data_IF_793523568499
#
_entry.id   IF_793523568499
#
_cell.length_a   1.000
_cell.length_b   1.000
_cell.length_c   1.000
_cell.angle_alpha   90.00
_cell.angle_beta   90.00
_cell.angle_gamma   90.00
#
_symmetry.space_group_name_H-M   'P 1'
#
loop_
_entity.id
_entity.type
_entity.pdbx_description
1 polymer ?
#
# COMPACT_ATOMS: atom_id res chain seq x y z
N UNK A 1 -21.88 3.29 1.77
CA UNK A 1 -20.41 3.39 2.67
C UNK A 1 -19.97 2.07 4.26
N UNK A 2 -19.46 1.18 3.57
CA UNK A 2 -18.54 0.13 4.97
C UNK A 2 -17.39 0.14 5.16
N UNK A 3 -17.32 0.16 6.90
CA UNK A 3 -15.78 0.85 7.36
C UNK A 3 -15.77 -0.66 7.54
N UNK A 4 -14.48 -1.73 7.34
CA UNK A 4 -14.11 -3.05 7.89
C UNK A 4 -15.65 -3.77 7.76
N UNK A 5 -16.63 -3.95 7.24
CA UNK A 5 -17.86 -4.55 6.67
C UNK A 5 -18.74 -4.31 7.80
N UNK A 6 -18.85 -3.24 8.44
CA UNK A 6 -20.06 -2.21 9.39
C UNK A 6 -20.09 -1.12 8.34
N UNK A 7 -21.30 -0.98 8.46
CA UNK A 7 -22.22 0.09 7.51
C UNK A 7 -21.55 0.72 8.60
N UNK A 8 -21.77 2.32 7.90
CA UNK A 8 -21.57 3.89 9.30
C UNK A 8 -22.48 3.96 10.02
N UNK A 9 -23.91 3.91 9.69
CA UNK A 9 -25.04 3.63 9.75
C UNK A 9 -24.95 2.37 11.42
N UNK A 10 -23.93 1.36 11.01
CA UNK A 10 -23.97 0.21 12.54
C UNK A 10 -22.91 0.66 13.18
N UNK A 11 -22.19 1.84 12.80
CA UNK A 11 -20.80 2.41 13.81
C UNK A 11 -21.72 3.40 14.77
N UNK A 12 -22.55 3.47 14.71
CA UNK A 12 -23.30 4.96 14.95
C UNK A 12 -24.10 4.39 16.30
N UNK A 13 -24.69 3.20 15.42
CA UNK A 13 -25.68 1.94 16.38
C UNK A 13 -25.17 1.63 17.48
N UNK A 14 -24.02 0.90 17.10
CA UNK A 14 -22.94 0.39 18.02
C UNK A 14 -22.30 1.46 19.59
N UNK A 15 -22.09 2.90 18.97
CA UNK A 15 -22.04 3.97 19.52
C UNK A 15 -23.12 4.51 20.51
N UNK A 16 -23.94 4.12 20.28
CA UNK A 16 -25.13 4.11 21.07
C UNK A 16 -25.92 5.81 20.45
N UNK A 17 -25.41 6.25 19.10
CA UNK A 17 -25.84 7.27 18.85
C UNK A 17 -26.36 7.65 17.25
N UNK A 18 -27.38 6.73 16.90
CA UNK A 18 -28.07 6.06 16.03
C UNK A 18 -29.32 7.56 15.50
N UNK A 19 -29.30 8.32 16.53
CA UNK A 19 -30.04 9.37 16.82
C UNK A 19 -28.95 10.47 16.16
N UNK A 20 -27.84 10.89 16.18
CA UNK A 20 -26.72 11.69 15.58
C UNK A 20 -27.05 11.48 14.24
N UNK A 21 -26.84 9.93 14.10
CA UNK A 21 -26.18 9.77 12.41
C UNK A 21 -28.05 9.96 11.63
N UNK A 22 -29.24 9.72 12.24
CA UNK A 22 -30.36 10.02 11.53
C UNK A 22 -30.22 11.55 11.44
N UNK A 23 -29.65 12.71 12.58
CA UNK A 23 -29.71 13.78 12.62
C UNK A 23 -28.52 14.70 11.04
N UNK A 24 -27.50 13.64 11.18
CA UNK A 24 -26.54 13.97 9.92
C UNK A 24 -27.30 13.73 8.38
N UNK A 25 -27.93 12.77 8.69
CA UNK A 25 -28.55 12.08 7.52
C UNK A 25 -29.58 13.49 7.01
N UNK A 26 -30.59 13.50 7.65
CA UNK A 26 -31.45 14.55 7.67
C UNK A 26 -30.47 15.98 7.19
N UNK A 27 -29.68 16.14 7.90
CA UNK A 27 -29.15 17.64 7.53
C UNK A 27 -27.85 17.60 6.23
N UNK A 28 -27.66 16.61 6.05
CA UNK A 28 -26.91 16.01 4.88
C UNK A 28 -28.17 16.35 3.49
N UNK A 29 -29.29 16.01 3.67
CA UNK A 29 -30.75 16.15 2.54
C UNK A 29 -31.07 17.67 2.27
N UNK A 30 -31.33 18.26 3.33
CA UNK A 30 -31.40 19.99 3.90
C UNK A 30 -30.32 20.89 3.46
N UNK A 31 -29.11 19.82 3.57
CA UNK A 31 -27.77 21.29 3.03
C UNK A 31 -27.96 22.37 4.73
N UNK A 32 -28.61 21.66 5.40
CA UNK A 32 -28.62 22.61 6.92
C UNK A 32 -28.66 21.69 8.16
N UNK A 33 -26.88 21.90 8.65
CA UNK A 33 -26.46 21.59 10.03
C UNK A 33 -26.86 22.33 11.27
N UNK A 34 -27.98 21.70 12.19
CA UNK A 34 -28.03 22.12 13.13
C UNK A 34 -26.90 22.63 14.20
N UNK A 35 -26.67 23.68 15.20
CA UNK A 35 -25.56 24.07 16.09
C UNK A 35 -25.69 22.93 17.07
N UNK A 36 -26.69 22.09 17.54
CA UNK A 36 -26.75 21.08 18.69
C UNK A 36 -26.06 19.83 17.80
N UNK A 37 -26.49 19.53 16.77
CA UNK A 37 -26.02 18.61 15.63
C UNK A 37 -24.47 18.16 15.65
N UNK A 38 -24.01 20.08 15.04
CA UNK A 38 -22.44 20.16 15.08
C UNK A 38 -21.91 19.93 16.47
N UNK A 39 -22.38 20.56 17.22
CA UNK A 39 -21.69 20.15 19.12
C UNK A 39 -21.41 18.64 19.43
N UNK A 40 -22.84 18.35 19.14
CA UNK A 40 -23.00 16.39 19.28
C UNK A 40 -21.56 15.95 18.43
N UNK A 41 -21.28 15.72 17.47
CA UNK A 41 -20.50 15.53 16.39
C UNK A 41 -18.94 15.68 16.98
N UNK A 42 -19.01 17.33 17.52
CA UNK A 42 -17.81 17.80 17.69
C UNK A 42 -16.98 17.35 18.69
N UNK A 43 -17.88 16.93 19.78
CA UNK A 43 -17.71 16.15 20.80
C UNK A 43 -17.35 14.75 20.97
N UNK A 44 -17.69 14.35 19.89
CA UNK A 44 -16.98 12.57 20.31
C UNK A 44 -15.93 12.28 19.11
N UNK A 45 -15.03 13.98 18.55
CA UNK A 45 -13.69 13.42 17.72
C UNK A 45 -12.66 13.36 18.51
N UNK A 46 -11.60 13.41 18.21
CA UNK A 46 -10.48 13.81 18.81
C UNK A 46 -10.78 15.49 18.74
N UNK A 47 -9.99 15.70 19.85
CA UNK A 47 -9.78 17.57 20.18
C UNK A 47 -9.00 18.19 18.86
N UNK A 48 -8.19 18.05 18.38
CA UNK A 48 -7.48 18.01 16.95
C UNK A 48 -8.41 18.01 16.40
N UNK A 49 -8.85 16.93 15.00
CA UNK A 49 -9.73 16.74 14.31
C UNK A 49 -11.10 17.64 14.42
N UNK A 50 -11.81 17.59 16.31
CA UNK A 50 -12.94 18.37 16.33
C UNK A 50 -12.65 20.24 16.33
N UNK A 51 -11.22 20.71 15.85
CA UNK A 51 -10.69 21.79 16.58
C UNK A 51 -11.13 22.65 14.73
N UNK A 52 -10.67 21.50 13.64
CA UNK A 52 -10.24 21.91 12.44
C UNK A 52 -11.78 21.65 11.40
N UNK A 53 -12.45 20.85 12.30
CA UNK A 53 -13.77 20.71 11.40
C UNK A 53 -14.98 21.68 12.00
N UNK A 54 -14.75 22.17 13.51
CA UNK A 54 -15.53 23.63 13.93
C UNK A 54 -15.44 24.71 13.04
N UNK A 55 -13.98 24.72 12.09
CA UNK A 55 -13.25 25.64 11.61
C UNK A 55 -13.82 25.58 10.37
N UNK A 56 -13.72 24.52 9.61
CA UNK A 56 -14.94 24.28 8.67
C UNK A 56 -16.24 24.76 8.28
N UNK A 57 -16.50 23.96 9.34
CA UNK A 57 -18.18 24.65 9.25
C UNK A 57 -18.67 26.00 9.75
N UNK A 58 -17.71 26.83 10.39
CA UNK A 58 -17.69 27.79 10.53
C UNK A 58 -17.33 28.79 9.31
N UNK A 59 -16.51 28.47 8.35
CA UNK A 59 -15.93 29.11 7.39
C UNK A 59 -16.24 27.84 5.85
N UNK A 60 -17.22 27.55 5.26
CA UNK A 60 -17.26 26.54 4.37
C UNK A 60 -16.87 27.06 3.13
N UNK A 61 -17.07 28.02 2.96
CA UNK A 61 -16.51 28.55 1.43
C UNK A 61 -14.93 29.05 1.18
N UNK A 62 -14.25 28.58 2.45
CA UNK A 62 -13.09 29.03 2.60
C UNK A 62 -12.32 27.59 2.37
N UNK A 63 -11.50 27.27 1.45
CA UNK A 63 -10.80 26.07 0.84
C UNK A 63 -9.75 26.12 1.50
N UNK A 64 -8.98 27.13 2.02
CA UNK A 64 -8.06 27.40 3.16
C UNK A 64 -8.41 26.08 4.03
N UNK A 65 -9.43 25.90 4.81
CA UNK A 65 -9.97 24.84 5.75
C UNK A 65 -8.63 23.35 5.73
N UNK A 66 -8.06 23.00 7.10
CA UNK A 66 -7.58 22.17 6.90
C UNK A 66 -8.29 20.49 6.58
N UNK A 67 -9.39 20.19 6.71
CA UNK A 67 -9.79 19.42 6.02
C UNK A 67 -10.23 19.23 4.83
N UNK A 68 -10.58 20.42 4.15
CA UNK A 68 -10.71 20.55 2.17
C UNK A 68 -9.54 20.37 2.04
N UNK A 69 -8.21 20.72 2.24
CA UNK A 69 -6.60 20.13 2.04
C UNK A 69 -6.09 18.92 2.71
N UNK A 70 -7.37 17.90 3.45
CA UNK A 70 -7.28 16.68 3.65
C UNK A 70 -7.19 15.49 2.69
N UNK A 71 -6.07 14.92 2.42
CA UNK A 71 -5.92 13.97 1.33
C UNK A 71 -7.13 12.48 1.92
N UNK A 72 -7.18 11.30 1.32
CA UNK A 72 -7.88 10.14 1.46
C UNK A 72 -7.05 9.78 2.33
N UNK A 73 -5.70 9.58 2.38
CA UNK A 73 -4.63 8.70 3.43
C UNK A 73 -4.08 9.51 4.42
N UNK A 74 -4.23 10.57 4.30
CA UNK A 74 -4.18 11.86 5.68
C UNK A 74 -5.10 11.06 6.54
N UNK A 75 -6.39 11.73 6.12
CA UNK A 75 -7.52 11.21 6.79
C UNK A 75 -7.09 9.43 7.76
N UNK A 76 -7.23 8.66 6.29
CA UNK A 76 -7.01 7.13 7.02
C UNK A 76 -5.76 7.16 7.76
N UNK A 77 -4.51 7.63 7.77
CA UNK A 77 -3.44 7.69 8.93
C UNK A 77 -4.20 8.59 9.69
N UNK A 78 -4.73 9.28 10.10
CA UNK A 78 -5.25 10.05 11.77
C UNK A 78 -5.74 9.26 12.17
N UNK A 79 -6.60 8.36 11.30
CA UNK A 79 -7.57 7.65 12.42
C UNK A 79 -7.06 6.08 12.72
N UNK A 80 -6.15 5.78 11.92
CA UNK A 80 -5.54 4.31 12.33
C UNK A 80 -4.64 4.36 13.09
N UNK A 81 -3.18 5.99 13.34
CA UNK A 81 -2.22 6.11 14.26
C UNK A 81 -2.91 7.32 15.13
N UNK A 82 -4.27 7.02 15.71
CA UNK A 82 -4.30 7.58 16.78
C UNK A 82 -4.83 6.86 18.06
N UNK A 83 -4.07 7.52 19.81
CA UNK A 83 -4.13 6.65 20.74
C UNK A 83 -5.65 6.74 21.05
N UNK A 84 -5.68 5.79 22.68
CA UNK A 84 -6.87 5.72 23.01
C UNK A 84 -7.86 6.69 23.74
N UNK A 85 -7.22 8.19 23.54
CA UNK A 85 -7.57 9.24 23.50
C UNK A 85 -8.14 9.97 22.50
N UNK A 86 -7.68 9.57 21.37
CA UNK A 86 -7.50 10.46 19.68
C UNK A 86 -6.70 11.12 19.94
N UNK A 87 -5.56 11.22 20.41
CA UNK A 87 -4.21 11.97 20.35
C UNK A 87 -3.27 11.03 19.36
N UNK A 88 -2.87 12.02 18.13
CA UNK A 88 -2.31 11.84 17.48
C UNK A 88 -0.74 10.81 17.80
N UNK A 89 -0.67 9.69 17.47
CA UNK A 89 0.66 8.75 18.05
C UNK A 89 1.47 9.47 16.99
N UNK A 90 2.65 8.99 16.90
CA UNK A 90 3.90 9.17 15.97
C UNK A 90 3.68 8.19 14.87
N UNK A 91 4.02 8.16 13.42
CA UNK A 91 3.65 8.31 12.85
C UNK A 91 5.01 7.33 12.33
N UNK A 92 4.93 5.36 11.87
CA UNK A 92 5.78 4.96 11.10
C UNK A 92 6.38 6.04 10.04
N UNK A 93 7.52 5.55 9.70
CA UNK A 93 8.23 6.18 8.17
C UNK A 93 7.40 5.95 7.01
N UNK A 94 6.36 4.78 6.84
CA UNK A 94 6.31 4.61 6.07
C UNK A 94 4.37 4.76 5.63
N UNK A 95 3.95 5.16 7.42
CA UNK A 95 2.65 6.27 7.16
C UNK A 95 3.11 7.68 6.84
N UNK A 96 4.19 8.29 7.32
CA UNK A 96 5.08 9.64 6.70
C UNK A 96 4.97 9.80 5.08
N UNK A 97 5.50 8.60 4.80
CA UNK A 97 5.84 8.65 3.14
C UNK A 97 4.54 8.56 2.37
N UNK A 98 3.71 7.88 2.72
CA UNK A 98 2.53 7.93 2.36
C UNK A 98 1.70 9.14 2.13
N UNK A 99 1.81 9.71 3.38
CA UNK A 99 1.49 11.05 3.22
C UNK A 99 2.36 11.95 2.45
N UNK A 100 3.16 12.17 2.27
CA UNK A 100 4.29 13.03 1.64
C UNK A 100 4.06 12.56 0.42
N UNK A 101 3.78 11.32 0.03
CA UNK A 101 3.29 11.33 -1.75
C UNK A 101 1.96 11.94 -2.10
N UNK A 102 0.96 11.54 -1.25
CA UNK A 102 -0.22 12.42 -1.31
C UNK A 102 0.11 13.56 -1.37
N UNK A 103 0.31 14.35 -1.22
CA UNK A 103 0.74 16.14 -0.64
C UNK A 103 1.24 16.40 -1.91
N UNK A 104 2.03 15.72 -1.92
CA UNK A 104 3.30 16.21 -3.48
C UNK A 104 2.25 15.77 -4.83
N UNK A 105 1.59 14.86 -5.01
CA UNK A 105 0.98 14.69 -5.71
C UNK A 105 -0.62 15.30 -5.99
N UNK A 106 -0.81 16.25 -4.98
CA UNK A 106 -1.60 17.02 -4.91
C UNK A 106 -2.15 18.12 -6.82
N UNK A 107 -0.69 18.80 -6.78
CA UNK A 107 -0.62 19.70 -7.63
C UNK A 107 -0.92 19.41 -9.33
N UNK A 108 -0.23 17.81 -9.70
CA UNK A 108 0.11 17.17 -10.43
C UNK A 108 -1.62 16.46 -10.57
N UNK A 109 -2.24 16.02 -9.56
CA UNK A 109 -3.97 15.98 -10.20
C UNK A 109 -4.53 16.77 -10.30
N UNK A 110 -4.29 18.28 -9.81
CA UNK A 110 -5.55 19.41 -10.41
C UNK A 110 -4.77 19.93 -11.36
N UNK A 111 -3.48 19.94 -11.84
CA UNK A 111 -3.78 19.95 -13.64
C UNK A 111 -3.77 18.81 -14.15
N UNK A 112 -4.11 17.70 -13.80
CA UNK A 112 -4.43 16.82 -14.84
C UNK A 112 -5.96 16.97 -14.48
N UNK A 113 -6.98 16.95 -13.80
CA UNK A 113 -8.67 17.33 -13.94
C UNK A 113 -8.66 18.96 -14.76
N UNK A 114 -7.54 19.97 -14.88
CA UNK A 114 -7.61 20.71 -15.37
C UNK A 114 -7.20 20.47 -16.80
N UNK A 115 -7.17 19.32 -17.41
CA UNK A 115 -6.80 18.67 -18.46
C UNK A 115 -5.24 19.12 -19.16
N UNK A 116 -4.57 20.29 -18.46
CA UNK A 116 -3.23 20.26 -18.35
C UNK A 116 -2.04 19.37 -18.14
N UNK A 117 -2.13 18.31 -19.16
CA UNK A 117 -1.60 16.81 -19.11
C UNK A 117 0.17 17.63 -18.71
N UNK A 118 0.05 18.44 -20.09
CA UNK A 118 1.90 18.75 -20.23
C UNK A 118 2.56 19.56 -18.68
N UNK A 119 1.87 20.45 -18.36
CA UNK A 119 2.00 20.67 -17.42
C UNK A 119 2.75 19.74 -15.90
N UNK A 120 1.23 18.91 -16.30
CA UNK A 120 1.16 17.73 -15.12
C UNK A 120 2.66 17.07 -15.21
N UNK A 121 2.79 16.54 -16.55
CA UNK A 121 4.26 15.55 -16.62
C UNK A 121 5.44 16.45 -16.68
N UNK A 122 5.86 17.80 -16.73
CA UNK A 122 6.76 18.37 -16.22
C UNK A 122 6.94 18.73 -14.58
N UNK A 123 5.71 19.17 -13.90
CA UNK A 123 5.68 19.14 -12.82
C UNK A 123 6.38 17.82 -11.89
N UNK A 124 6.11 16.40 -12.50
CA UNK A 124 5.97 15.19 -12.12
C UNK A 124 7.05 15.09 -12.60
N UNK A 125 7.87 15.17 -13.42
CA UNK A 125 9.49 15.11 -13.56
C UNK A 125 10.62 15.93 -12.89
N UNK A 126 9.74 17.44 -12.38
CA UNK A 126 10.82 18.30 -11.88
C UNK A 126 10.63 17.87 -10.11
N UNK A 127 9.31 17.38 -10.04
CA UNK A 127 9.52 17.63 -8.51
C UNK A 127 10.21 16.49 -7.54
N UNK A 128 11.41 16.29 -6.66
CA UNK A 128 12.15 15.90 -6.12
C UNK A 128 12.02 14.47 -5.90
N UNK A 129 10.69 14.39 -4.87
CA UNK A 129 10.08 13.01 -4.45
C UNK A 129 9.51 11.94 -5.46
N UNK A 130 8.36 12.90 -6.29
CA UNK A 130 7.33 12.02 -7.35
C UNK A 130 8.52 11.67 -8.74
N UNK A 131 9.40 12.20 -9.18
CA UNK A 131 10.13 11.81 -10.24
C UNK A 131 10.90 10.54 -9.85
N UNK A 132 11.12 10.24 -8.54
CA UNK A 132 11.99 8.48 -8.80
C UNK A 132 10.52 7.36 -8.88
N UNK A 133 9.39 7.71 -8.89
CA UNK A 133 8.30 6.99 -9.30
C UNK A 133 8.08 6.83 -10.87
N UNK A 134 8.55 7.72 -11.78
CA UNK A 134 8.46 8.13 -13.12
C UNK A 134 9.35 7.86 -13.87
N UNK A 135 9.15 6.98 -15.29
CA UNK A 135 10.07 6.59 -16.29
C UNK A 135 9.75 7.65 -17.49
N UNK A 136 10.83 8.25 -18.18
CA UNK A 136 10.55 8.57 -19.10
C UNK A 136 9.31 8.69 -19.96
N UNK A 137 9.21 7.10 -20.29
CA UNK A 137 7.93 7.12 -21.16
C UNK A 137 6.16 7.20 -20.65
N UNK A 138 6.35 7.23 -18.53
CA UNK A 138 4.95 7.33 -18.08
C UNK A 138 4.98 8.91 -18.48
N UNK A 139 5.72 9.69 -18.05
CA UNK A 139 6.03 10.85 -18.03
C UNK A 139 5.44 11.13 -19.66
N UNK A 140 5.86 10.80 -20.78
CA UNK A 140 5.83 11.10 -22.03
C UNK A 140 3.63 10.85 -22.53
N UNK A 141 3.61 9.00 -21.59
CA UNK A 141 1.96 8.95 -21.86
C UNK A 141 1.22 9.98 -20.54
N UNK A 142 1.54 10.26 -19.76
CA UNK A 142 0.64 11.35 -18.74
C UNK A 142 0.74 13.03 -20.32
N UNK A 143 1.79 13.15 -20.31
CA UNK A 143 1.58 14.56 -21.41
C UNK A 143 0.87 14.51 -22.70
N UNK A 144 0.50 12.85 -22.96
CA UNK A 144 -0.12 13.09 -24.45
C UNK A 144 -1.09 11.38 -24.04
N UNK A 145 -1.72 11.38 -23.17
CA UNK A 145 -3.13 10.27 -22.86
C UNK A 145 -3.77 10.40 -23.66
N UNK A 146 -4.03 9.34 -24.29
CA UNK A 146 -4.94 8.86 -25.52
C UNK A 146 -6.41 8.52 -25.22
N UNK A 147 -6.71 8.08 -23.75
CA UNK A 147 -8.14 8.33 -23.51
C UNK A 147 -8.11 8.33 -21.69
N UNK A 148 -9.24 7.52 -21.23
CA UNK A 148 -9.39 7.49 -19.65
C UNK A 148 -9.04 6.25 -19.17
N UNK A 149 -8.56 5.30 -20.07
CA UNK A 149 -8.33 4.06 -19.14
C UNK A 149 -6.78 4.09 -19.43
N UNK A 150 -5.85 4.32 -20.31
CA UNK A 150 -5.11 4.92 -20.80
C UNK A 150 -4.37 5.60 -19.49
N UNK A 151 -5.05 6.49 -19.52
CA UNK A 151 -4.60 7.80 -18.34
C UNK A 151 -4.50 6.76 -16.67
N UNK A 152 -6.18 5.78 -16.86
CA UNK A 152 -5.99 4.95 -15.33
C UNK A 152 -4.79 4.20 -15.24
N UNK A 153 -4.07 3.22 -16.37
CA UNK A 153 -3.41 2.53 -16.48
C UNK A 153 -1.60 3.26 -15.88
N UNK A 154 -1.63 4.50 -15.92
CA UNK A 154 -0.50 5.20 -15.95
C UNK A 154 -0.71 5.62 -14.62
N UNK A 155 -1.91 5.97 -13.86
CA UNK A 155 -2.12 5.97 -12.40
C UNK A 155 -1.49 5.05 -11.69
N UNK A 156 -2.48 3.31 -12.45
CA UNK A 156 -2.01 2.71 -11.67
C UNK A 156 -0.57 1.65 -12.01
N UNK A 157 0.32 2.43 -12.82
CA UNK A 157 1.39 1.79 -12.91
C UNK A 157 2.30 2.98 -12.05
N UNK A 158 2.24 4.07 -12.00
CA UNK A 158 2.69 4.89 -10.56
C UNK A 158 2.31 4.37 -9.03
N UNK A 159 1.14 3.76 -9.09
CA UNK A 159 1.00 3.28 -7.71
C UNK A 159 1.22 1.93 -7.28
N UNK A 160 1.84 0.94 -8.88
CA UNK A 160 2.62 -0.17 -8.60
C UNK A 160 4.11 -0.17 -7.86
N UNK A 161 5.11 0.94 -8.76
CA UNK A 161 6.11 1.87 -8.06
C UNK A 161 5.96 2.09 -6.77
N UNK A 162 4.74 2.75 -6.35
CA UNK A 162 4.95 3.10 -4.58
C UNK A 162 4.82 2.68 -3.98
N UNK A 163 4.06 1.72 -3.96
CA UNK A 163 3.65 0.10 -3.13
C UNK A 163 4.77 -0.66 -3.48
N UNK A 164 5.64 -1.18 -4.24
CA UNK A 164 6.91 -1.78 -4.40
C UNK A 164 8.03 -1.02 -3.71
N UNK A 165 7.85 0.23 -3.39
CA UNK A 165 8.49 1.36 -2.50
C UNK A 165 8.49 1.16 -1.14
N UNK A 166 7.22 1.17 -0.64
CA UNK A 166 6.13 1.11 0.48
C UNK A 166 6.65 -0.55 1.29
N UNK A 167 6.64 -1.27 0.49
CA UNK A 167 7.39 -2.91 1.19
C UNK A 167 8.80 -2.37 1.63
N UNK A 168 9.17 -1.81 0.84
CA UNK A 168 11.35 -1.59 1.37
C UNK A 168 11.26 -0.53 2.39
N UNK A 169 10.35 0.13 2.46
CA UNK A 169 10.30 0.77 3.92
C UNK A 169 9.70 0.27 5.64
N UNK A 170 8.94 -1.24 4.69
CA UNK A 170 8.17 -1.89 5.62
C UNK A 170 9.60 -3.09 6.20
N UNK A 171 9.95 -3.70 5.37
CA UNK A 171 11.32 -4.46 5.51
C UNK A 171 12.57 -3.71 6.27
N UNK A 172 12.49 -2.01 6.06
CA UNK A 172 13.19 -1.25 7.11
C UNK A 172 12.56 -1.21 8.31
N UNK A 173 11.85 -1.21 8.18
CA UNK A 173 11.00 -0.72 9.75
C UNK A 173 10.60 -1.99 11.11
N UNK A 174 10.78 -3.13 9.74
CA UNK A 174 11.17 -4.62 10.48
C UNK A 174 12.50 -4.83 11.18
N UNK A 175 12.93 -3.81 11.01
CA UNK A 175 14.19 -4.01 11.71
C UNK A 175 15.16 -2.88 12.21
N UNK A 176 14.86 -2.39 13.40
CA UNK A 176 15.04 -1.42 14.21
C UNK A 176 16.39 -1.08 14.37
N UNK A 177 16.88 -2.49 14.96
CA UNK A 177 18.13 -2.72 15.36
C UNK A 177 19.53 -3.75 14.87
N UNK A 178 19.07 -3.93 13.73
CA UNK A 178 19.76 -4.62 12.74
C UNK A 178 20.61 -3.93 12.20
N UNK A 179 21.98 -4.18 11.79
CA UNK A 179 23.14 -3.24 10.87
C UNK A 179 22.41 -3.26 10.00
N UNK A 180 23.10 -1.86 9.06
CA UNK A 180 22.35 -1.42 7.78
C UNK A 180 22.38 -2.47 6.68
N UNK A 181 23.54 -3.16 6.91
CA UNK A 181 23.66 -4.34 5.51
C UNK A 181 23.26 -5.70 6.07
N UNK A 182 22.26 -5.76 6.82
CA UNK A 182 21.68 -7.09 6.35
C UNK A 182 20.66 -7.52 5.96
N UNK A 183 21.14 -8.53 5.20
CA UNK A 183 19.74 -9.19 3.91
C UNK A 183 18.47 -8.51 4.18
N UNK A 184 17.65 -8.27 3.01
CA UNK A 184 16.26 -7.94 3.18
C UNK A 184 15.43 -8.83 3.69
N UNK A 185 14.67 -9.05 4.36
CA UNK A 185 14.16 -10.23 4.49
C UNK A 185 13.08 -10.69 2.79
N UNK A 186 12.11 -9.64 2.01
CA UNK A 186 11.49 -9.54 1.15
C UNK A 186 12.12 -10.19 0.26
N UNK A 187 13.18 -9.96 0.55
CA UNK A 187 14.29 -10.70 -0.83
C UNK A 187 14.03 -12.15 -1.15
N UNK A 188 13.86 -13.03 0.03
CA UNK A 188 13.60 -14.55 -0.47
C UNK A 188 12.08 -14.75 -0.94
N UNK A 189 11.49 -13.53 -1.08
CA UNK A 189 9.77 -13.67 -1.59
C UNK A 189 10.00 -13.08 -3.21
N UNK A 190 11.18 -12.88 -3.39
CA UNK A 190 11.78 -12.17 -5.12
C UNK A 190 12.21 -13.88 -5.75
N UNK A 191 11.60 -13.77 -7.04
CA UNK A 191 12.50 -14.59 -8.11
C UNK A 191 13.46 -13.62 -8.19
N UNK A 192 14.54 -15.51 -8.29
CA UNK A 192 16.24 -15.33 -8.46
C UNK A 192 16.10 -15.81 -9.68
N UNK A 193 17.34 -15.43 -10.37
CA UNK A 193 17.84 -16.26 -11.57
C UNK A 193 17.78 -18.21 -11.47
N UNK A 194 17.70 -19.03 -10.20
CA UNK A 194 17.38 -19.88 -9.84
C UNK A 194 16.05 -20.00 -9.55
N UNK A 195 14.94 -19.30 -9.75
CA UNK A 195 13.95 -19.14 -8.87
C UNK A 195 12.89 -18.57 -10.07
N UNK A 196 13.11 -18.27 -11.20
CA UNK A 196 12.78 -17.46 -12.03
C UNK A 196 11.33 -17.99 -12.66
N UNK A 197 10.78 -19.44 -12.16
CA UNK A 197 8.71 -19.60 -12.91
C UNK A 197 8.15 -19.42 -11.29
N UNK A 198 9.30 -19.62 -10.25
CA UNK A 198 8.35 -19.12 -8.74
C UNK A 198 7.84 -17.99 -8.21
N UNK A 199 6.81 -17.91 -8.47
CA UNK A 199 6.19 -16.77 -7.82
C UNK A 199 6.31 -16.72 -6.30
N UNK A 200 6.12 -15.69 -5.59
CA UNK A 200 6.10 -15.12 -4.33
C UNK A 200 5.21 -16.22 -3.41
N UNK A 201 4.30 -16.89 -3.57
CA UNK A 201 3.79 -17.64 -2.82
C UNK A 201 4.26 -19.05 -2.97
N UNK A 202 5.02 -19.83 -3.65
CA UNK A 202 5.49 -20.97 -3.99
C UNK A 202 7.12 -20.26 -2.78
N UNK A 203 7.60 -19.13 -3.33
CA UNK A 203 8.76 -18.73 -2.63
C UNK A 203 8.73 -18.80 -0.96
N UNK A 204 7.35 -18.13 -0.90
CA UNK A 204 7.52 -17.84 0.96
C UNK A 204 6.87 -19.99 1.42
N UNK A 205 6.34 -20.57 0.74
CA UNK A 205 6.28 -21.95 1.16
C UNK A 205 7.73 -22.38 1.00
N UNK A 206 8.20 -22.43 -0.36
CA UNK A 206 9.60 -22.82 -0.08
C UNK A 206 10.54 -22.26 1.43
N UNK A 207 10.36 -21.12 1.68
CA UNK A 207 11.52 -20.12 2.65
C UNK A 207 11.01 -21.04 3.86
N UNK A 208 9.44 -21.50 4.53
CA UNK A 208 8.86 -22.20 5.21
C UNK A 208 9.59 -23.85 5.73
N UNK A 209 9.66 -24.43 4.42
CA UNK A 209 9.94 -25.59 4.55
C UNK A 209 11.40 -25.55 4.83
N UNK A 210 12.40 -24.78 3.98
CA UNK A 210 13.69 -24.44 4.75
C UNK A 210 14.28 -24.54 5.79
N UNK A 211 13.11 -23.15 6.40
CA UNK A 211 13.55 -22.59 8.09
C UNK A 211 12.91 -24.00 8.72
N UNK A 212 11.86 -24.24 8.51
CA UNK A 212 11.99 -25.59 9.61
C UNK A 212 12.26 -27.06 9.53
N UNK A 213 13.71 -27.09 8.18
CA UNK A 213 14.34 -28.01 8.05
C UNK A 213 13.39 -29.32 7.33
N UNK A 214 12.72 -28.61 6.24
CA UNK A 214 11.97 -30.13 5.99
C UNK A 214 12.46 -30.37 4.52
N UNK A 215 13.11 -30.91 3.98
CA UNK A 215 13.42 -31.43 2.38
C UNK A 215 12.47 -31.37 1.55
N UNK A 216 11.12 -32.03 1.25
CA UNK A 216 9.98 -31.82 0.43
C UNK A 216 8.68 -31.23 1.20
N UNK A 217 8.04 -31.01 0.15
CA UNK A 217 6.62 -30.76 0.94
C UNK A 217 5.92 -32.12 1.32
N UNK A 218 6.26 -32.95 1.04
CA UNK A 218 5.59 -34.95 0.95
C UNK A 218 6.59 -35.02 2.31
N UNK A 219 7.36 -34.61 2.72
CA UNK A 219 8.29 -34.89 4.15
C UNK A 219 7.48 -34.20 5.41
N UNK A 220 7.03 -32.86 4.72
CA UNK A 220 6.33 -32.29 6.06
C UNK A 220 4.59 -32.77 6.13
N UNK A 221 4.53 -33.55 5.40
CA UNK A 221 2.81 -34.75 5.77
C UNK A 221 3.30 -35.83 7.22
N UNK A 222 4.67 -35.82 6.73
CA UNK A 222 4.95 -37.12 8.11
C UNK A 222 5.68 -36.13 8.99
N UNK A 223 5.90 -34.73 8.99
CA UNK A 223 6.51 -34.26 10.32
C UNK A 223 5.74 -34.28 11.64
N UNK A 224 6.58 -35.19 12.80
CA UNK A 224 5.83 -35.52 13.81
C UNK A 224 5.86 -34.44 14.61
N UNK A 225 6.11 -33.22 14.64
CA UNK A 225 5.96 -32.17 15.05
C UNK A 225 4.66 -31.54 14.97
N UNK A 226 3.64 -31.68 13.21
CA UNK A 226 2.57 -31.29 13.42
C UNK A 226 1.95 -31.58 14.44
N UNK A 227 2.08 -33.11 14.98
CA UNK A 227 0.98 -34.16 15.20
C UNK A 227 -0.54 -33.94 15.05
N UNK A 228 -1.73 -33.96 15.49
CA UNK A 228 -2.72 -34.49 15.36
C UNK A 228 -3.15 -32.87 13.95
N UNK A 229 -2.24 -32.03 13.44
CA UNK A 229 -2.16 -31.02 12.60
C UNK A 229 -2.06 -31.40 11.11
N UNK A 230 -2.83 -31.49 10.03
CA UNK A 230 -2.92 -32.15 8.83
C UNK A 230 -3.17 -31.14 7.92
N UNK A 231 -2.57 -31.28 6.67
CA UNK A 231 -2.52 -30.28 5.44
C UNK A 231 -2.72 -31.45 4.75
N UNK A 232 -3.88 -31.14 3.73
CA UNK A 232 -4.16 -32.27 2.82
C UNK A 232 -2.93 -32.32 1.41
N UNK A 233 -2.55 -33.21 0.67
CA UNK A 233 -1.76 -33.27 0.00
C UNK A 233 -1.77 -31.96 -1.58
N UNK A 234 -3.23 -32.06 -1.48
CA UNK A 234 -3.47 -30.42 -2.72
C UNK A 234 -3.25 -29.39 -2.28
N UNK A 235 -3.53 -28.85 -1.06
CA UNK A 235 -3.57 -27.87 -0.68
C UNK A 235 -1.80 -27.59 -0.30
N UNK A 236 -0.73 -28.85 -0.29
CA UNK A 236 0.13 -28.58 0.24
C UNK A 236 1.01 -28.55 -1.50
N UNK A 237 0.51 -29.02 -2.74
CA UNK A 237 0.53 -29.09 -3.81
C UNK A 237 0.13 -27.43 -4.28
N UNK A 238 -0.62 -26.87 -3.85
CA UNK A 238 -1.01 -25.70 -4.47
C UNK A 238 -0.76 -24.64 -4.23
N UNK A 239 0.36 -25.07 -2.64
CA UNK A 239 1.18 -23.97 -2.04
C UNK A 239 2.60 -23.56 -2.50
N UNK A 240 2.77 -25.13 -2.77
CA UNK A 240 4.57 -25.07 -3.17
C UNK A 240 4.51 -24.41 -4.98
N UNK A 241 2.92 -24.56 -5.78
CA UNK A 241 3.40 -24.27 -7.29
C UNK A 241 2.63 -23.10 -7.14
N UNK A 242 2.30 -22.42 -6.00
CA UNK A 242 1.91 -20.73 -5.58
C UNK A 242 0.87 -20.53 -6.20
N UNK A 243 -0.16 -21.80 -6.67
CA UNK A 243 -1.55 -21.19 -6.63
C UNK A 243 -2.85 -21.33 -5.96
N UNK A 244 -2.15 -21.38 -4.47
CA UNK A 244 -2.97 -20.80 -3.38
C UNK A 244 -2.34 -20.24 -2.35
N UNK A 245 -2.80 -19.61 -1.22
CA UNK A 245 -2.10 -18.34 -0.66
C UNK A 245 -2.53 -19.42 0.75
N UNK A 246 -1.82 -19.49 1.47
CA UNK A 246 -1.91 -20.49 3.37
C UNK A 246 -3.48 -19.53 4.00
N UNK A 247 -4.78 -20.26 4.17
CA UNK A 247 -4.82 -19.91 4.94
C UNK A 247 -4.74 -18.93 6.18
N UNK A 248 -5.32 -18.51 7.22
CA UNK A 248 -5.07 -17.91 8.51
C UNK A 248 -4.35 -19.14 9.71
N UNK A 249 -5.58 -20.26 9.82
CA UNK A 249 -5.69 -21.27 10.13
C UNK A 249 -3.99 -21.85 9.97
N UNK A 250 -4.33 -22.03 8.90
CA UNK A 250 -3.02 -23.01 8.23
C UNK A 250 -1.81 -22.15 8.71
N UNK A 251 -1.68 -21.12 8.50
CA UNK A 251 -0.58 -20.39 8.70
C UNK A 251 0.22 -20.63 10.17
N UNK A 252 -0.67 -20.13 11.42
CA UNK A 252 -0.35 -20.05 12.28
C UNK A 252 -0.54 -21.45 13.21
N UNK A 253 -0.92 -22.36 12.39
CA UNK A 253 -1.30 -23.77 12.62
C UNK A 253 0.57 -24.85 12.53
N UNK A 254 0.78 -23.97 11.62
CA UNK A 254 2.10 -24.58 11.07
C UNK A 254 3.14 -24.03 11.79
N UNK A 255 3.33 -22.49 11.90
CA UNK A 255 4.29 -21.60 12.35
C UNK A 255 4.05 -22.35 13.71
N UNK A 256 3.43 -21.90 14.39
CA UNK A 256 3.68 -22.25 15.73
C UNK A 256 3.93 -23.63 16.29
N UNK A 257 4.17 -24.91 15.30
CA UNK A 257 4.53 -26.17 15.12
C UNK A 257 5.58 -26.75 15.18
N UNK A 258 6.39 -25.58 13.74
CA UNK A 258 7.66 -26.01 13.48
C UNK A 258 8.41 -25.54 13.68
N UNK A 259 8.39 -23.81 13.62
CA UNK A 259 9.37 -22.85 13.60
C UNK A 259 9.45 -22.34 15.01
N UNK A 260 10.74 -21.63 15.25
CA UNK A 260 10.44 -20.68 16.45
C UNK A 260 10.21 -19.97 16.50
N UNK A 261 9.85 -19.29 18.06
CA UNK A 261 9.41 -17.90 17.99
C UNK A 261 9.60 -16.54 17.52
N UNK A 262 10.89 -16.35 17.02
CA UNK A 262 11.60 -15.43 15.86
C UNK A 262 11.42 -15.99 14.53
N UNK A 263 11.31 -17.21 14.12
CA UNK A 263 11.18 -17.44 13.02
C UNK A 263 9.46 -17.57 12.57
N UNK A 264 8.48 -17.95 13.34
CA UNK A 264 7.10 -17.66 13.43
C UNK A 264 6.56 -15.96 13.53
N UNK A 265 7.65 -14.95 13.64
CA UNK A 265 7.23 -13.64 13.66
C UNK A 265 7.86 -13.26 12.71
N UNK A 266 9.04 -13.65 11.88
CA UNK A 266 9.64 -13.34 10.38
C UNK A 266 8.42 -14.41 9.69
N UNK A 267 7.94 -15.24 9.69
CA UNK A 267 7.03 -16.21 8.88
C UNK A 267 5.52 -15.09 8.73
N UNK A 268 5.49 -14.82 9.86
CA UNK A 268 3.51 -14.00 9.37
C UNK A 268 4.29 -12.15 8.78
N UNK A 269 5.51 -11.75 8.83
CA UNK A 269 6.05 -10.48 8.56
C UNK A 269 5.95 -11.25 6.84
N UNK A 270 6.59 -12.12 6.36
CA UNK A 270 7.03 -12.56 5.30
C UNK A 270 5.45 -13.25 4.44
N UNK A 271 4.45 -13.25 5.26
CA UNK A 271 2.92 -13.47 4.88
C UNK A 271 2.25 -12.08 4.70
N UNK A 272 2.25 -11.59 4.98
CA UNK A 272 1.74 -9.73 5.19
C UNK A 272 2.46 -9.31 3.48
N UNK A 273 3.63 -9.62 3.73
CA UNK A 273 4.28 -8.76 2.47
C UNK A 273 3.98 -9.86 0.94
N UNK A 274 4.38 -11.23 1.54
CA UNK A 274 3.72 -11.82 0.11
C UNK A 274 2.45 -11.87 -0.44
N UNK A 275 1.39 -11.82 0.45
CA UNK A 275 0.07 -11.02 0.09
C UNK A 275 0.21 -9.79 -0.99
N UNK A 276 1.17 -8.64 -0.32
CA UNK A 276 1.01 -7.30 -1.36
C UNK A 276 1.84 -7.50 -2.31
N UNK A 277 2.97 -8.44 -2.58
CA UNK A 277 3.38 -8.92 -4.30
C UNK A 277 2.77 -9.61 -4.48
N UNK A 278 1.54 -10.23 -4.33
CA UNK A 278 0.99 -11.11 -5.16
C UNK A 278 -0.40 -10.12 -5.37
N UNK A 279 -0.49 -9.47 -4.67
CA UNK A 279 -1.36 -7.95 -5.06
C UNK A 279 -1.16 -7.44 -6.46
N UNK A 280 -0.26 -7.31 -6.11
CA UNK A 280 0.72 -5.95 -7.15
C UNK A 280 0.96 -7.16 -8.45
N UNK A 281 1.13 -8.09 -8.51
CA UNK A 281 1.13 -9.27 -9.62
C UNK A 281 -0.82 -9.40 -10.36
N UNK A 282 -1.51 -9.45 -9.45
CA UNK A 282 -2.86 -9.34 -9.71
C UNK A 282 -3.39 -8.17 -10.50
N UNK A 283 -3.03 -7.17 -9.99
CA UNK A 283 -2.88 -5.47 -10.41
C UNK A 283 -2.71 -5.38 -11.57
N UNK A 284 -1.01 -5.64 -11.95
CA UNK A 284 -0.84 -5.73 -13.11
C UNK A 284 -1.52 -6.99 -14.45
N UNK A 285 -2.15 -8.27 -14.02
CA UNK A 285 -2.81 -8.95 -15.17
C UNK A 285 -3.86 -7.94 -15.36
N UNK A 286 -4.54 -6.85 -13.95
CA UNK A 286 -5.38 -6.95 -14.49
C UNK A 286 -5.62 -5.58 -15.64
N UNK A 287 -4.48 -4.97 -15.09
CA UNK A 287 -4.08 -3.80 -15.80
C UNK A 287 -3.87 -4.22 -17.36
N UNK A 288 -2.65 -5.42 -18.03
CA UNK A 288 -2.65 -6.38 -19.14
C UNK A 288 -3.94 -6.26 -20.20
N UNK A 289 -5.02 -6.60 -19.18
CA UNK A 289 -6.30 -7.21 -19.56
C UNK A 289 -6.90 -5.82 -19.88
N UNK A 290 -6.96 -5.21 -19.01
CA UNK A 290 -8.12 -3.50 -19.44
C UNK A 290 -7.18 -3.02 -20.92
N UNK A 291 -5.84 -2.89 -20.99
CA UNK A 291 -5.48 -2.70 -21.92
C UNK A 291 -5.32 -3.77 -22.96
N UNK A 292 -5.82 -4.44 -23.15
CA UNK A 292 -5.97 -5.65 -24.01
C UNK A 292 -4.47 -6.18 -24.95
N UNK A 293 -4.10 -7.19 -25.66
CA UNK A 293 -3.42 -7.49 -26.74
C UNK A 293 -3.18 -6.21 -27.87
N UNK A 294 -2.02 -5.21 -27.61
CA UNK A 294 -2.21 -4.33 -28.62
C UNK A 294 -1.73 -5.20 -30.11
N UNK A 295 -1.76 -5.02 -30.81
CA UNK A 295 -1.60 -5.22 -32.64
C UNK A 295 -0.85 -3.83 -33.36
N UNK A 296 0.20 -4.16 -33.96
CA UNK A 296 0.37 -3.46 -35.08
C UNK A 296 0.88 -2.00 -34.38
N UNK A 297 0.86 -0.77 -34.96
CA UNK A 297 1.47 0.36 -34.26
C UNK A 297 0.69 0.90 -32.74
N UNK A 298 0.11 0.24 -32.18
CA UNK A 298 -0.76 0.86 -31.26
C UNK A 298 0.41 0.05 -29.87
N UNK A 299 0.33 -0.98 -30.55
CA UNK A 299 1.35 -1.59 -29.35
C UNK A 299 2.70 -0.91 -29.16
N UNK A 300 3.63 -0.62 -30.28
CA UNK A 300 4.83 -0.04 -30.05
C UNK A 300 3.93 1.69 -29.59
N UNK A 301 3.07 2.46 -29.88
CA UNK A 301 2.29 3.23 -29.15
C UNK A 301 2.76 3.15 -27.68
N UNK A 302 2.09 2.27 -27.64
CA UNK A 302 1.83 1.75 -25.45
C UNK A 302 3.19 1.68 -25.13
N UNK A 303 4.34 1.24 -25.71
CA UNK A 303 5.67 0.82 -25.13
C UNK A 303 5.97 2.40 -25.41
N UNK A 304 5.96 3.31 -25.84
CA UNK A 304 6.67 4.40 -26.40
C UNK A 304 6.22 5.68 -25.01
N UNK A 305 4.58 4.81 -24.40
CA UNK A 305 4.08 5.88 -23.32
C UNK A 305 3.92 5.05 -21.94
N UNK A 306 5.43 4.03 -22.08
CA UNK A 306 5.44 3.23 -20.55
C UNK A 306 3.67 2.40 -19.92
N UNK A 307 2.99 2.81 -21.39
CA UNK A 307 1.47 1.43 -20.71
C UNK A 307 1.56 -0.06 -21.31
N UNK A 308 2.88 0.01 -21.71
CA UNK A 308 3.58 -1.79 -21.70
C UNK A 308 3.49 -1.97 -20.25
N UNK A 309 2.44 -3.07 -19.67
CA UNK A 309 3.20 -3.75 -18.36
C UNK A 309 4.72 -5.03 -18.86
N UNK A 310 5.52 -5.29 -17.84
CA UNK A 310 5.86 -4.67 -16.59
C UNK A 310 6.88 -3.64 -16.97
N UNK A 311 6.22 -2.26 -17.31
CA UNK A 311 7.88 -1.18 -17.40
C UNK A 311 8.60 -1.42 -17.85
N UNK A 312 8.89 -2.11 -19.29
CA UNK A 312 9.77 -2.50 -19.87
C UNK A 312 10.87 -3.66 -19.43
N UNK A 313 10.10 -4.61 -18.55
CA UNK A 313 10.80 -5.95 -17.92
C UNK A 313 9.93 -6.78 -19.18
N UNK A 314 9.94 -8.40 -19.07
CA UNK A 314 9.32 -9.10 -19.52
C UNK A 314 8.48 -10.27 -18.59
N UNK A 315 8.34 -9.69 -17.17
CA UNK A 315 7.44 -9.94 -16.35
C UNK A 315 7.81 -9.54 -15.28
N UNK A 316 6.31 -9.65 -14.63
CA UNK A 316 5.82 -8.70 -13.15
C UNK A 316 6.91 -8.99 -12.11
N UNK A 317 7.48 -10.52 -11.97
CA UNK A 317 8.46 -11.04 -11.00
C UNK A 317 10.14 -10.07 -11.66
N UNK A 318 10.11 -9.96 -12.79
CA UNK A 318 11.59 -8.97 -13.66
C UNK A 318 11.30 -7.67 -13.16
N UNK A 319 10.45 -7.33 -13.05
CA UNK A 319 9.96 -5.74 -12.50
C UNK A 319 10.58 -5.83 -11.63
N UNK A 320 9.99 -6.52 -10.29
CA UNK A 320 10.18 -6.80 -8.47
C UNK A 320 11.21 -6.72 -8.10
N UNK A 321 11.90 -7.45 -9.35
CA UNK A 321 13.23 -8.16 -8.57
C UNK A 321 14.33 -7.06 -9.33
N UNK A 322 14.21 -6.39 -10.26
CA UNK A 322 15.18 -5.27 -10.24
C UNK A 322 14.64 -3.94 -9.61
N UNK A 323 13.54 -3.38 -9.57
CA UNK A 323 13.05 -2.66 -8.90
C UNK A 323 12.97 -2.33 -7.22
N UNK A 324 12.71 -3.47 -6.76
CA UNK A 324 12.71 -3.52 -4.84
C UNK A 324 14.02 -3.27 -4.35
N UNK A 325 15.47 -3.73 -4.95
CA UNK A 325 16.43 -3.13 -4.08
C UNK A 325 16.78 -1.90 -4.70
N UNK A 326 16.42 -1.02 -5.50
CA UNK A 326 16.55 -0.01 -6.04
C UNK A 326 16.23 1.34 -4.55
N UNK A 327 14.07 1.02 -5.10
CA UNK A 327 13.98 1.58 -3.45
C UNK A 327 14.28 0.80 -2.13
N UNK A 328 14.97 0.28 -1.87
CA UNK A 328 15.22 -0.63 -0.62
C UNK A 328 16.45 0.60 -0.04
N UNK A 329 17.89 0.57 -1.23
CA UNK A 329 18.66 1.58 -1.04
C UNK A 329 18.19 2.77 -0.95
N UNK A 330 17.41 3.40 -1.82
CA UNK A 330 16.36 4.65 -1.76
C UNK A 330 16.04 5.09 -0.50
N UNK A 331 15.85 4.15 0.24
CA UNK A 331 14.83 4.46 1.70
C UNK A 331 16.13 4.69 3.01
N UNK A 332 17.03 3.30 2.42
CA UNK A 332 18.46 3.27 3.46
C UNK A 332 18.94 4.83 3.73
N UNK A 333 19.30 5.65 2.30
CA UNK A 333 19.52 6.59 1.99
C UNK A 333 18.77 7.34 2.68
N UNK A 334 17.34 7.37 2.66
CA UNK A 334 16.47 8.79 3.03
C UNK A 334 16.42 8.57 4.56
N UNK A 335 15.98 7.69 4.97
CA UNK A 335 16.08 7.29 6.87
C UNK A 335 16.95 7.27 7.63
N UNK A 336 18.01 6.82 6.48
CA UNK A 336 19.49 7.03 7.47
C UNK A 336 20.09 8.33 7.62
N UNK A 337 19.69 9.94 6.29
CA UNK A 337 19.64 11.26 6.79
C UNK A 337 18.79 11.66 7.75
N UNK A 338 17.33 10.97 8.11
CA UNK A 338 16.49 11.78 8.90
C UNK A 338 16.79 11.39 10.43
N UNK A 339 17.06 10.25 10.50
CA UNK A 339 17.98 9.91 12.26
C UNK A 339 19.47 10.72 12.42
N UNK A 340 19.93 11.28 11.30
CA UNK A 340 21.44 11.85 10.97
C UNK A 340 21.29 13.30 11.37
N UNK A 341 19.87 13.91 10.94
CA UNK A 341 19.53 15.49 11.37
C UNK A 341 18.88 14.95 12.43
N UNK A 342 19.20 15.87 13.47
CA UNK A 342 18.13 16.14 15.09
C UNK A 342 16.90 17.20 13.93
N UNK A 343 15.91 17.33 14.47
CA UNK A 343 14.49 17.78 13.85
C UNK A 343 14.86 19.63 14.61
N UNK A 344 15.48 20.06 13.28
CA UNK A 344 15.44 21.43 13.67
C UNK A 344 13.88 22.04 13.37
N UNK A 345 13.02 22.57 14.01
CA UNK A 345 11.95 22.45 13.67
C UNK A 345 11.68 23.84 12.43
N UNK A 346 11.17 22.83 11.56
CA UNK A 346 10.45 23.76 10.44
C UNK A 346 8.65 24.56 11.23
N UNK A 347 9.27 25.51 11.83
CA UNK A 347 8.27 26.46 12.16
C UNK A 347 8.38 27.98 11.10
N UNK A 348 7.67 27.50 9.64
CA UNK A 348 7.49 28.62 8.69
C UNK A 348 5.93 28.27 8.10
#
# INVERSE_FOLDING_TARGET
MRLQGITLRGTFIEMGEESLFKGLERASQTGQLSRELKTRLLRRMPRSIASAMSAAFDAPEDGSSALAQMGMWEAHLMAVFCDDNGDQAPWPASAQFILNVERASRNATILCNENQFQAAAEYLANHPLLKQFMSSEVLKGIAYPPDENEMLALRLSMALELWLSLLAIWDLEAKPDRAADELSYLEQLLPSDSSNTKNTVALLFDWLLRTAKIPTPAALLKDKRLGQFSVDPQTLGAWSRGTNFPSTTYRTGIANRLLSTEDAETFERLCAAARQLNFLGYVAQELERMLGAPEGARAEQRKLFGLSLPFGHDTIEAWMRSRYPVWLQFHKKTLGKQNAAPLAAADA
#
